data_IF_891536377768
#
_entry.id   IF_891536377768
#
_cell.length_a   1.000
_cell.length_b   1.000
_cell.length_c   1.000
_cell.angle_alpha   90.00
_cell.angle_beta   90.00
_cell.angle_gamma   90.00
#
_symmetry.space_group_name_H-M   'P 1'
#
loop_
_entity.id
_entity.type
_entity.pdbx_description
1 polymer ?
#
# COMPACT_ATOMS: atom_id res chain seq x y z
N UNK A 1 -26.42 21.66 31.06
CA UNK A 1 -25.80 20.67 30.08
C UNK A 1 -26.66 20.50 29.42
N UNK A 2 -27.36 20.78 28.16
CA UNK A 2 -28.60 20.19 27.53
C UNK A 2 -27.58 19.20 26.80
N UNK A 3 -28.42 17.97 27.73
CA UNK A 3 -28.01 16.30 26.69
C UNK A 3 -28.77 16.08 25.34
N UNK A 4 -28.63 15.12 25.06
CA UNK A 4 -29.22 14.13 24.05
C UNK A 4 -30.64 14.39 23.89
N UNK A 5 -31.48 15.47 23.07
CA UNK A 5 -32.88 15.94 23.25
C UNK A 5 -33.73 15.54 21.75
N UNK A 6 -33.51 14.14 21.16
CA UNK A 6 -34.39 13.82 20.10
C UNK A 6 -34.97 13.17 20.12
N UNK A 7 -36.23 12.81 20.20
CA UNK A 7 -37.46 12.21 20.36
C UNK A 7 -37.59 10.82 20.35
N UNK A 8 -37.11 10.62 18.91
CA UNK A 8 -37.49 9.63 18.04
C UNK A 8 -36.45 7.92 18.32
N UNK A 9 -35.31 8.37 18.68
CA UNK A 9 -34.02 7.81 18.85
C UNK A 9 -33.24 7.79 20.13
N UNK A 10 -32.66 7.06 20.86
CA UNK A 10 -32.05 7.38 22.04
C UNK A 10 -30.47 7.66 21.40
N UNK A 11 -29.94 8.16 22.14
CA UNK A 11 -28.28 8.08 21.27
C UNK A 11 -27.39 7.06 21.30
N UNK A 12 -27.88 5.55 22.73
CA UNK A 12 -27.51 4.25 22.51
C UNK A 12 -27.67 3.77 21.09
N UNK A 13 -29.11 3.69 21.19
CA UNK A 13 -29.67 3.40 19.66
C UNK A 13 -29.34 3.29 18.38
N UNK A 14 -29.13 4.91 18.61
CA UNK A 14 -28.39 5.55 17.08
C UNK A 14 -27.48 5.11 17.13
N UNK A 15 -26.24 4.87 18.13
CA UNK A 15 -24.55 4.07 17.81
C UNK A 15 -24.67 2.84 17.76
N UNK A 16 -25.82 2.40 18.29
CA UNK A 16 -25.59 0.55 17.91
C UNK A 16 -26.14 0.73 16.40
N UNK A 17 -26.61 1.29 15.66
CA UNK A 17 -27.52 1.38 14.28
C UNK A 17 -25.94 2.28 13.09
N UNK A 18 -25.40 2.45 13.79
CA UNK A 18 -24.20 3.39 13.21
C UNK A 18 -23.16 2.61 13.18
N UNK A 19 -22.96 1.63 14.44
CA UNK A 19 -21.85 0.29 14.14
C UNK A 19 -22.61 -0.31 13.57
N UNK A 20 -23.73 -1.34 13.07
CA UNK A 20 -24.22 -1.95 12.39
C UNK A 20 -23.63 -1.42 10.88
N UNK A 21 -24.11 -0.13 10.29
CA UNK A 21 -23.86 0.53 9.28
C UNK A 21 -22.20 0.47 9.41
N UNK A 22 -21.19 0.78 10.01
CA UNK A 22 -19.96 0.55 9.84
C UNK A 22 -19.33 -0.64 9.75
N UNK A 23 -19.82 -1.53 10.24
CA UNK A 23 -19.54 -3.42 9.88
C UNK A 23 -20.28 -3.58 8.26
N UNK A 24 -21.23 -2.53 7.96
CA UNK A 24 -21.38 -3.44 6.56
C UNK A 24 -20.82 -2.47 5.74
N UNK A 25 -20.81 -1.37 5.92
CA UNK A 25 -19.34 -0.71 5.15
C UNK A 25 -18.25 -1.59 5.02
N UNK A 26 -17.39 -2.41 6.02
CA UNK A 26 -16.16 -2.85 6.12
C UNK A 26 -16.76 -4.20 5.36
N UNK A 27 -17.83 -4.63 5.47
CA UNK A 27 -17.79 -5.95 4.08
C UNK A 27 -18.28 -5.51 2.84
N UNK A 28 -18.38 -4.60 2.34
CA UNK A 28 -18.49 -3.78 1.51
C UNK A 28 -17.13 -3.25 0.74
N UNK A 29 -16.56 -3.31 1.15
CA UNK A 29 -14.82 -3.30 0.78
C UNK A 29 -14.98 -4.51 -0.29
N UNK A 30 -15.37 -5.78 0.40
CA UNK A 30 -15.13 -6.94 -0.62
C UNK A 30 -14.90 -8.33 0.01
N UNK A 31 -14.47 -8.04 1.36
CA UNK A 31 -13.93 -9.46 2.06
C UNK A 31 -14.66 -9.59 3.62
N UNK A 32 -14.87 -10.75 4.02
CA UNK A 32 -15.38 -11.09 4.98
C UNK A 32 -13.80 -11.05 5.95
N UNK A 33 -13.99 -11.21 7.44
CA UNK A 33 -13.04 -10.96 8.09
C UNK A 33 -12.01 -12.30 8.52
N UNK A 34 -12.86 -13.52 7.39
CA UNK A 34 -12.29 -14.76 7.51
C UNK A 34 -11.17 -14.85 6.02
N UNK A 35 -11.39 -13.34 5.29
CA UNK A 35 -10.47 -13.49 4.16
C UNK A 35 -11.26 -13.72 2.87
N UNK A 36 -12.50 -14.62 3.27
CA UNK A 36 -13.33 -14.65 1.86
C UNK A 36 -13.89 -13.76 1.26
N UNK A 37 -14.42 -14.00 0.26
CA UNK A 37 -15.01 -12.59 -0.34
C UNK A 37 -16.19 -12.80 -0.02
N UNK A 38 -16.45 -11.41 -0.18
CA UNK A 38 -18.13 -10.78 0.98
C UNK A 38 -19.01 -10.93 -0.09
N UNK A 39 -20.19 -11.89 0.03
CA UNK A 39 -21.14 -12.15 -0.75
C UNK A 39 -22.21 -11.18 -0.79
N UNK A 40 -22.72 -10.58 -1.89
CA UNK A 40 -23.60 -9.63 -1.90
C UNK A 40 -24.75 -9.62 -3.02
N UNK A 41 -25.99 -10.01 -3.10
CA UNK A 41 -26.78 -10.39 -3.75
C UNK A 41 -27.12 -8.96 -3.36
N UNK A 42 -28.12 -8.84 -4.65
CA UNK A 42 -29.49 -7.33 -4.79
C UNK A 42 -30.17 -7.23 -3.39
N UNK A 43 -30.48 -8.23 -2.87
CA UNK A 43 -31.75 -8.58 -1.47
C UNK A 43 -30.58 -7.86 -0.45
N UNK A 44 -29.72 -8.24 -0.21
CA UNK A 44 -28.62 -7.86 1.00
C UNK A 44 -28.76 -6.20 0.70
N UNK A 45 -27.74 -5.68 -0.86
CA UNK A 45 -27.57 -4.69 -0.86
C UNK A 45 -28.62 -3.57 -0.62
N UNK A 46 -29.35 -4.07 -1.23
CA UNK A 46 -30.67 -3.29 -0.81
C UNK A 46 -31.29 -2.98 0.30
N UNK A 47 -30.84 -4.12 1.33
CA UNK A 47 -30.93 -3.81 2.68
C UNK A 47 -30.16 -2.86 3.53
N UNK A 48 -28.68 -2.88 2.79
CA UNK A 48 -27.64 -1.95 3.27
C UNK A 48 -28.28 -0.37 2.71
N UNK A 49 -28.96 -0.57 1.74
CA UNK A 49 -29.28 0.46 1.27
C UNK A 49 -30.27 1.62 1.75
N UNK A 50 -30.86 0.43 2.27
CA UNK A 50 -32.37 1.22 3.37
C UNK A 50 -31.84 1.59 4.47
N UNK A 51 -30.90 0.32 4.98
CA UNK A 51 -30.35 0.86 6.13
C UNK A 51 -29.44 2.49 6.24
N UNK A 52 -28.55 2.78 4.86
CA UNK A 52 -27.78 3.85 4.72
C UNK A 52 -28.79 5.12 4.76
N UNK A 53 -29.79 4.70 4.40
CA UNK A 53 -31.48 5.89 3.69
C UNK A 53 -31.55 6.12 5.36
N UNK A 54 -32.24 5.45 6.24
CA UNK A 54 -32.42 5.47 7.26
C UNK A 54 -31.31 6.23 8.20
N UNK A 55 -30.48 5.88 8.62
CA UNK A 55 -29.30 6.94 9.02
C UNK A 55 -29.45 8.38 7.87
N UNK A 56 -29.32 8.32 6.99
CA UNK A 56 -29.41 9.71 6.29
C UNK A 56 -30.43 10.37 6.52
N UNK A 57 -31.95 10.09 7.07
CA UNK A 57 -33.10 10.64 7.16
C UNK A 57 -32.54 11.18 8.55
N UNK A 58 -32.44 10.10 9.38
CA UNK A 58 -32.26 10.70 10.60
C UNK A 58 -31.26 11.93 11.03
N UNK A 59 -29.83 11.78 10.24
CA UNK A 59 -29.40 13.20 10.10
C UNK A 59 -29.54 14.23 9.86
N UNK A 60 -30.73 14.17 8.48
CA UNK A 60 -31.03 15.28 8.17
C UNK A 60 -32.54 15.88 9.21
N UNK A 61 -32.97 14.82 10.00
CA UNK A 61 -33.87 15.69 10.55
C UNK A 61 -33.39 16.15 11.63
N UNK A 62 -32.29 15.64 12.34
CA UNK A 62 -31.37 16.06 13.24
C UNK A 62 -30.57 17.58 12.84
N UNK A 63 -30.03 17.84 11.28
CA UNK A 63 -29.99 18.93 11.17
C UNK A 63 -30.95 19.94 10.74
N UNK A 64 -31.54 19.95 10.53
CA UNK A 64 -33.24 20.85 10.32
C UNK A 64 -33.89 21.93 11.08
N UNK A 65 -33.27 21.49 12.58
CA UNK A 65 -33.69 22.19 13.50
C UNK A 65 -32.41 22.62 14.08
N UNK A 66 -32.60 24.21 14.59
CA UNK A 66 -31.25 24.98 15.81
C UNK A 66 -31.50 23.84 17.39
N UNK A 67 -32.88 23.42 17.56
CA UNK A 67 -32.70 22.65 18.58
C UNK A 67 -32.57 21.51 18.90
N UNK A 68 -31.59 21.01 17.84
CA UNK A 68 -31.00 19.45 17.94
C UNK A 68 -29.51 19.50 17.76
N UNK A 69 -28.64 21.07 18.03
CA UNK A 69 -27.19 21.05 17.32
C UNK A 69 -27.03 20.56 18.51
N UNK A 70 -27.14 20.81 19.96
CA UNK A 70 -26.38 19.97 21.08
C UNK A 70 -26.30 18.69 21.34
N UNK A 71 -27.24 17.85 20.83
CA UNK A 71 -27.29 16.99 20.14
C UNK A 71 -26.42 15.97 19.06
N UNK A 72 -26.42 17.25 18.11
CA UNK A 72 -25.20 16.34 17.20
C UNK A 72 -23.98 16.75 17.60
N UNK A 73 -23.86 17.53 18.46
CA UNK A 73 -22.31 17.95 19.08
C UNK A 73 -21.72 16.77 19.78
N UNK A 74 -22.91 16.19 20.57
CA UNK A 74 -23.15 15.15 21.25
C UNK A 74 -22.97 13.75 20.94
N UNK A 75 -23.72 13.63 19.75
CA UNK A 75 -22.94 12.38 18.91
C UNK A 75 -22.27 12.75 18.20
N UNK A 76 -21.46 13.49 17.57
CA UNK A 76 -19.96 13.86 16.81
C UNK A 76 -18.74 13.27 18.34
N UNK A 77 -19.06 13.90 19.43
CA UNK A 77 -18.17 13.44 20.04
C UNK A 77 -18.21 12.16 20.55
N UNK A 78 -19.74 11.48 20.92
CA UNK A 78 -19.47 9.88 20.53
C UNK A 78 -18.92 9.35 19.65
N UNK A 79 -19.17 9.84 18.30
CA UNK A 79 -18.28 9.20 17.29
C UNK A 79 -17.22 9.11 17.22
N UNK A 80 -16.79 10.34 17.86
CA UNK A 80 -15.17 10.22 18.04
C UNK A 80 -14.07 9.26 19.11
N UNK A 81 -15.44 9.24 19.74
CA UNK A 81 -14.74 8.22 21.19
C UNK A 81 -15.00 6.71 20.48
N UNK A 82 -15.82 6.37 19.85
CA UNK A 82 -16.24 5.46 18.83
C UNK A 82 -14.80 4.71 17.86
N UNK A 83 -14.62 5.77 17.39
CA UNK A 83 -13.31 6.07 16.40
C UNK A 83 -12.19 5.80 17.21
N UNK A 84 -11.90 6.48 18.33
CA UNK A 84 -10.35 6.52 18.97
C UNK A 84 -10.35 4.63 19.65
N UNK A 85 -11.52 4.01 19.41
CA UNK A 85 -11.06 2.75 19.63
C UNK A 85 -10.04 1.72 18.53
N UNK A 86 -8.95 1.12 19.65
CA UNK A 86 -8.15 0.24 18.71
C UNK A 86 -8.31 -0.05 17.92
N UNK A 87 -9.93 -1.03 17.60
CA UNK A 87 -9.97 -2.01 16.99
C UNK A 87 -10.96 -1.74 15.93
N UNK A 88 -11.44 -0.32 15.76
CA UNK A 88 -11.63 0.54 14.97
C UNK A 88 -11.28 0.70 13.24
N UNK A 89 -12.28 0.31 12.28
CA UNK A 89 -11.63 0.43 10.86
C UNK A 89 -10.90 2.12 10.68
N UNK A 90 -9.73 1.94 10.32
CA UNK A 90 -8.80 3.18 10.23
C UNK A 90 -9.21 4.28 9.40
N UNK A 91 -9.64 3.34 7.87
CA UNK A 91 -9.80 4.02 6.90
C UNK A 91 -11.41 4.42 7.22
N UNK A 92 -11.97 4.33 7.99
CA UNK A 92 -13.26 5.01 7.86
C UNK A 92 -13.43 5.65 9.44
N UNK A 93 -12.45 6.19 9.97
CA UNK A 93 -12.01 6.97 11.76
C UNK A 93 -12.60 8.27 11.18
N UNK A 94 -13.09 8.61 9.88
CA UNK A 94 -13.43 9.87 10.32
C UNK A 94 -14.73 10.47 9.83
N UNK A 95 -15.99 8.82 10.13
CA UNK A 95 -17.22 8.98 10.78
C UNK A 95 -17.54 10.13 11.57
N UNK A 96 -18.35 10.90 11.10
CA UNK A 96 -19.25 12.05 12.12
C UNK A 96 -20.88 11.99 11.62
N UNK A 97 -21.65 12.66 11.69
CA UNK A 97 -22.62 13.45 11.77
C UNK A 97 -23.00 13.68 9.99
N UNK A 98 -22.20 14.08 10.05
CA UNK A 98 -21.73 14.96 8.50
C UNK A 98 -21.34 13.81 7.72
N UNK A 99 -20.97 12.52 7.51
CA UNK A 99 -20.35 11.51 6.96
C UNK A 99 -21.78 10.85 6.40
N UNK A 100 -22.57 10.13 7.28
CA UNK A 100 -23.29 10.09 7.97
C UNK A 100 -24.93 10.21 7.20
N UNK A 101 -24.69 11.82 7.23
CA UNK A 101 -25.51 12.60 6.15
C UNK A 101 -25.96 12.76 4.42
N UNK A 102 -24.61 11.41 4.23
CA UNK A 102 -24.43 11.03 3.22
C UNK A 102 -24.35 9.62 3.02
N UNK A 103 -24.71 9.07 3.84
CA UNK A 103 -24.65 7.71 4.40
C UNK A 103 -25.13 6.49 3.25
N UNK A 104 -25.77 7.03 2.58
CA UNK A 104 -26.32 6.35 0.93
C UNK A 104 -25.46 6.57 0.15
N UNK A 105 -24.80 7.79 0.10
CA UNK A 105 -23.85 7.62 -0.89
C UNK A 105 -22.50 7.16 -1.12
N UNK A 106 -22.14 7.33 0.48
CA UNK A 106 -20.90 6.76 1.16
C UNK A 106 -21.12 4.89 1.29
N UNK A 107 -22.04 4.21 1.23
CA UNK A 107 -22.35 2.77 1.02
C UNK A 107 -22.36 2.43 -0.47
N UNK A 108 -23.04 3.26 -1.41
CA UNK A 108 -22.39 3.01 -2.63
C UNK A 108 -21.20 3.08 -3.30
N UNK A 109 -20.43 4.35 -2.60
CA UNK A 109 -18.99 4.03 -2.95
C UNK A 109 -18.57 3.35 -2.50
N UNK A 110 -18.73 2.59 -1.67
CA UNK A 110 -17.89 0.78 -1.04
C UNK A 110 -18.56 -0.01 -1.34
N UNK A 111 -19.44 -0.23 -1.94
CA UNK A 111 -19.90 -1.54 -2.43
C UNK A 111 -19.37 -0.98 -4.19
N UNK A 112 -18.74 -0.04 -4.76
CA UNK A 112 -18.75 0.48 -5.92
C UNK A 112 -17.30 -0.19 -6.08
N UNK A 113 -16.54 0.57 -4.82
CA UNK A 113 -15.17 0.26 -4.83
C UNK A 113 -14.59 -0.93 -4.33
N UNK A 114 -15.20 -2.17 -4.13
CA UNK A 114 -14.63 -3.37 -3.99
C UNK A 114 -14.15 -3.95 -5.23
N UNK A 115 -12.66 -4.99 -4.92
CA UNK A 115 -11.87 -5.11 -5.45
C UNK A 115 -11.49 -6.64 -5.12
N UNK A 116 -11.34 -7.12 -6.48
CA UNK A 116 -12.00 -6.68 -7.94
C UNK A 116 -13.71 -6.50 -8.01
N UNK A 117 -14.04 -5.86 -8.61
CA UNK A 117 -15.24 -5.56 -8.90
C UNK A 117 -15.95 -6.97 -9.72
N UNK A 118 -16.65 -7.98 -9.36
CA UNK A 118 -16.95 -9.10 -10.03
C UNK A 118 -18.26 -8.69 -10.53
N UNK A 119 -18.23 -9.16 -11.74
CA UNK A 119 -19.94 -9.70 -12.81
C UNK A 119 -20.89 -9.76 -11.92
N UNK A 120 -20.81 -10.51 -11.12
CA UNK A 120 -22.04 -11.42 -10.28
C UNK A 120 -21.92 -9.58 -9.37
N UNK A 121 -21.22 -9.08 -8.19
CA UNK A 121 -21.37 -8.43 -7.55
C UNK A 121 -22.18 -6.67 -8.08
N UNK A 122 -21.28 -6.72 -9.24
CA UNK A 122 -21.90 -5.63 -10.15
C UNK A 122 -23.54 -5.53 -11.06
N UNK A 123 -23.79 -6.54 -11.13
CA UNK A 123 -25.06 -7.43 -11.54
C UNK A 123 -26.00 -7.02 -10.32
N UNK A 124 -25.38 -7.39 -9.07
CA UNK A 124 -26.20 -7.27 -7.93
C UNK A 124 -26.80 -5.58 -7.70
N UNK A 125 -25.51 -4.87 -7.88
CA UNK A 125 -25.46 -3.74 -7.02
C UNK A 125 -26.36 -3.23 -8.25
N UNK A 126 -26.30 -3.27 -9.75
CA UNK A 126 -27.44 -2.32 -10.54
C UNK A 126 -28.78 -2.74 -10.16
N UNK A 127 -28.84 -4.15 -10.15
CA UNK A 127 -30.33 -4.89 -9.87
C UNK A 127 -30.69 -3.69 -8.14
N UNK A 128 -30.04 -3.93 -7.39
CA UNK A 128 -30.40 -3.36 -6.04
C UNK A 128 -31.04 -1.82 -6.10
N UNK A 129 -30.25 -1.15 -7.09
CA UNK A 129 -29.84 0.29 -7.38
C UNK A 129 -31.17 0.53 -8.57
N UNK A 130 -32.16 0.16 -9.34
CA UNK A 130 -32.83 -0.01 -9.84
C UNK A 130 -33.91 -0.09 -9.09
N UNK A 131 -33.99 -1.19 -7.70
CA UNK A 131 -34.99 -1.69 -7.45
C UNK A 131 -35.53 -0.35 -6.57
N UNK A 132 -34.34 -0.23 -5.58
CA UNK A 132 -34.33 1.04 -4.91
C UNK A 132 -35.03 2.37 -5.38
N UNK A 133 -34.53 3.05 -6.40
CA UNK A 133 -34.92 4.00 -7.49
C UNK A 133 -36.25 3.47 -7.81
N UNK A 134 -36.82 2.95 -8.34
CA UNK A 134 -38.60 2.42 -8.33
C UNK A 134 -38.86 2.30 -6.85
N UNK A 135 -38.72 1.97 -5.78
CA UNK A 135 -39.72 2.16 -4.50
C UNK A 135 -39.65 3.75 -4.48
N UNK A 136 -38.43 4.39 -4.20
CA UNK A 136 -38.42 5.72 -3.62
C UNK A 136 -39.74 6.21 -5.08
N UNK A 137 -39.51 6.05 -6.30
CA UNK A 137 -40.24 6.71 -7.49
C UNK A 137 -41.74 6.18 -7.20
N UNK A 138 -42.62 5.45 -6.96
CA UNK A 138 -43.66 5.19 -6.08
C UNK A 138 -44.21 5.62 -5.22
N UNK A 139 -43.88 6.20 -4.13
CA UNK A 139 -43.68 6.77 -2.87
C UNK A 139 -44.24 8.16 -3.39
N UNK A 140 -42.99 8.88 -4.42
CA UNK A 140 -43.01 10.44 -4.16
C UNK A 140 -43.90 11.04 -5.40
N UNK A 141 -44.47 10.02 -6.50
CA UNK A 141 -45.19 10.91 -7.68
C UNK A 141 -45.60 9.96 -8.33
N UNK A 142 -46.59 9.20 -8.81
CA UNK A 142 -47.31 8.54 -10.01
C UNK A 142 -46.92 8.57 -11.56
N UNK A 143 -45.62 8.97 -12.00
CA UNK A 143 -44.63 9.22 -12.98
C UNK A 143 -44.50 7.78 -13.48
N UNK A 144 -44.91 7.29 -14.71
CA UNK A 144 -44.86 6.42 -15.37
C UNK A 144 -42.61 5.63 -15.30
N UNK A 145 -42.41 4.86 -15.03
CA UNK A 145 -41.03 3.93 -15.30
C UNK A 145 -40.35 4.97 -16.52
N UNK A 146 -41.30 5.03 -17.69
CA UNK A 146 -40.58 5.74 -18.99
C UNK A 146 -39.80 7.29 -18.73
N UNK A 147 -40.61 7.87 -18.18
CA UNK A 147 -40.11 9.35 -17.23
C UNK A 147 -38.87 9.19 -16.65
N UNK A 148 -38.58 7.88 -15.67
CA UNK A 148 -37.82 8.16 -14.69
C UNK A 148 -36.78 7.65 -15.89
N UNK A 149 -36.77 6.86 -16.84
CA UNK A 149 -35.84 6.23 -17.89
C UNK A 149 -35.17 7.32 -18.71
N UNK A 150 -36.68 8.38 -19.13
CA UNK A 150 -35.50 9.61 -19.89
C UNK A 150 -35.24 10.36 -19.51
N UNK A 151 -34.95 10.32 -18.11
CA UNK A 151 -34.26 11.33 -17.17
C UNK A 151 -33.54 10.63 -16.70
N UNK A 152 -32.72 9.41 -16.40
CA UNK A 152 -31.44 8.83 -16.44
C UNK A 152 -30.65 9.21 -17.63
N UNK A 153 -31.28 8.90 -18.98
CA UNK A 153 -30.08 9.03 -20.14
C UNK A 153 -30.02 10.40 -20.25
N UNK A 154 -30.82 11.31 -20.28
CA UNK A 154 -30.78 12.93 -20.46
C UNK A 154 -29.66 12.94 -19.08
N UNK A 155 -29.54 12.63 -18.37
CA UNK A 155 -28.73 13.37 -17.37
C UNK A 155 -27.39 12.72 -17.12
N UNK A 156 -27.09 11.40 -17.90
CA UNK A 156 -25.54 11.17 -18.28
C UNK A 156 -25.28 11.58 -18.91
N UNK A 157 -25.67 12.21 -20.34
CA UNK A 157 -25.71 12.71 -21.73
C UNK A 157 -25.11 14.18 -21.05
N UNK A 158 -25.36 14.92 -19.84
CA UNK A 158 -25.13 16.43 -19.72
C UNK A 158 -24.08 16.59 -18.85
N UNK A 159 -23.08 15.73 -18.40
CA UNK A 159 -22.34 16.16 -17.68
C UNK A 159 -20.51 15.85 -17.93
N UNK A 160 -20.59 16.17 -18.88
CA UNK A 160 -19.50 16.42 -19.52
C UNK A 160 -18.80 17.79 -18.70
N UNK A 161 -18.17 17.63 -17.83
CA UNK A 161 -17.01 18.69 -17.46
C UNK A 161 -17.81 19.04 -15.85
N UNK A 162 -17.74 18.06 -15.18
CA UNK A 162 -17.31 18.07 -13.58
C UNK A 162 -15.93 18.40 -13.24
N UNK A 163 -15.31 19.66 -13.36
CA UNK A 163 -13.68 19.73 -12.55
C UNK A 163 -12.63 18.47 -12.47
N UNK A 164 -12.09 18.40 -13.27
CA UNK A 164 -10.10 18.07 -13.00
C UNK A 164 -9.93 18.32 -11.70
N UNK A 165 -10.01 19.07 -11.17
CA UNK A 165 -9.30 19.31 -9.76
C UNK A 165 -9.97 18.24 -8.56
N UNK A 166 -10.50 17.51 -8.28
CA UNK A 166 -11.20 17.19 -7.00
C UNK A 166 -10.57 14.99 -7.20
N UNK A 167 -9.51 15.02 -8.00
CA UNK A 167 -8.93 14.24 -8.43
C UNK A 167 -7.91 13.45 -7.24
N UNK A 168 -7.76 13.95 -6.35
CA UNK A 168 -7.15 13.20 -5.44
C UNK A 168 -7.58 13.73 -3.77
N UNK A 169 -8.68 13.04 -3.38
CA UNK A 169 -8.39 13.18 -1.80
C UNK A 169 -7.33 12.28 -0.83
N UNK A 170 -6.60 12.61 -0.47
CA UNK A 170 -6.61 13.79 0.51
C UNK A 170 -6.67 14.90 0.59
N UNK A 171 -8.00 15.22 0.82
CA UNK A 171 -8.10 16.42 1.82
C UNK A 171 -7.40 16.71 2.43
N UNK A 172 -5.99 17.96 2.23
CA UNK A 172 -5.69 17.84 3.87
C UNK A 172 -7.04 19.36 3.75
N UNK A 173 -6.94 18.77 4.89
CA UNK A 173 -7.08 20.10 6.27
C UNK A 173 -6.41 21.41 6.19
N UNK A 174 -7.13 22.34 5.66
CA UNK A 174 -6.87 24.27 5.92
C UNK A 174 -8.11 24.60 4.89
N UNK A 175 -9.10 24.60 5.87
CA UNK A 175 -9.90 25.74 5.31
C UNK A 175 -10.62 26.14 6.39
N UNK A 176 -10.35 27.72 6.74
CA UNK A 176 -10.96 28.24 7.84
C UNK A 176 -12.47 28.56 7.98
N UNK A 177 -12.17 28.33 9.62
CA UNK A 177 -14.07 28.36 9.74
C UNK A 177 -14.62 29.42 10.12
N UNK A 178 -14.85 30.25 8.87
CA UNK A 178 -15.51 31.69 8.75
C UNK A 178 -16.08 32.18 7.09
N UNK A 179 -16.99 30.95 6.64
CA UNK A 179 -17.68 31.60 6.09
C UNK A 179 -19.14 31.09 6.25
N UNK A 180 -19.94 32.00 6.34
CA UNK A 180 -21.74 31.93 6.94
C UNK A 180 -22.13 31.28 5.81
N UNK A 181 -23.61 30.64 6.03
CA UNK A 181 -23.98 29.84 4.80
C UNK A 181 -25.17 30.92 4.36
N UNK A 182 -24.37 31.84 3.48
CA UNK A 182 -25.43 32.27 2.59
C UNK A 182 -26.28 31.97 2.26
N UNK A 183 -27.84 32.06 2.31
CA UNK A 183 -29.05 30.98 1.57
C UNK A 183 -28.69 30.69 0.16
N UNK A 184 -28.60 29.28 0.09
CA UNK A 184 -29.23 29.03 -1.18
C UNK A 184 -29.49 27.78 -0.65
N UNK A 185 -30.91 27.62 -0.46
CA UNK A 185 -31.52 25.65 -0.51
C UNK A 185 -30.96 25.21 -1.52
N UNK A 186 -29.96 24.74 -1.76
CA UNK A 186 -29.85 23.88 -2.81
C UNK A 186 -30.74 22.35 -2.75
N UNK A 187 -32.21 22.66 -3.14
CA UNK A 187 -32.68 21.18 -3.42
C UNK A 187 -31.61 21.05 -5.04
N UNK A 188 -30.92 20.09 -4.30
CA UNK A 188 -30.21 19.50 -5.08
C UNK A 188 -31.31 18.35 -5.12
N UNK A 189 -31.82 18.18 -6.43
CA UNK A 189 -32.98 16.79 -6.57
C UNK A 189 -31.90 15.91 -6.38
N UNK A 190 -33.03 14.60 -5.25
CA UNK A 190 -32.15 13.67 -4.64
C UNK A 190 -31.73 12.24 -5.95
N UNK A 191 -30.25 12.86 -6.12
CA UNK A 191 -29.95 11.88 -6.85
C UNK A 191 -30.20 10.54 -6.85
N UNK A 192 -30.85 9.67 -8.11
CA UNK A 192 -31.29 8.11 -7.83
C UNK A 192 -30.27 7.59 -7.77
N UNK A 193 -30.32 6.63 -6.86
CA UNK A 193 -29.39 5.38 -6.76
C UNK A 193 -28.42 5.11 -8.17
N UNK A 194 -29.28 4.70 -9.35
CA UNK A 194 -28.68 4.49 -10.15
C UNK A 194 -27.57 5.40 -11.01
N UNK A 195 -28.26 7.20 -10.86
CA UNK A 195 -27.33 8.34 -11.35
C UNK A 195 -26.24 8.28 -10.71
N UNK A 196 -26.13 8.29 -9.25
CA UNK A 196 -24.90 8.03 -8.37
C UNK A 196 -23.93 7.08 -8.67
N UNK A 197 -24.39 5.48 -9.05
CA UNK A 197 -24.15 4.73 -9.36
C UNK A 197 -23.23 4.94 -10.61
N UNK A 198 -24.28 5.51 -11.85
CA UNK A 198 -23.55 5.29 -12.85
C UNK A 198 -22.07 6.30 -13.08
N UNK A 199 -22.51 7.51 -12.60
CA UNK A 199 -20.89 8.86 -12.11
C UNK A 199 -20.00 7.94 -10.89
N UNK A 200 -20.30 7.25 -10.13
CA UNK A 200 -19.27 6.64 -9.35
C UNK A 200 -18.34 4.96 -10.38
N UNK A 201 -19.36 4.36 -10.85
CA UNK A 201 -19.13 3.62 -12.10
C UNK A 201 -17.91 3.91 -13.15
N UNK A 202 -18.31 5.65 -13.80
CA UNK A 202 -17.77 5.86 -14.53
C UNK A 202 -16.38 6.41 -13.99
N UNK A 203 -16.59 6.99 -12.85
CA UNK A 203 -14.92 7.60 -11.76
C UNK A 203 -13.74 6.18 -11.88
N UNK A 204 -14.34 5.38 -11.72
CA UNK A 204 -13.95 4.02 -11.44
C UNK A 204 -12.99 3.41 -12.51
N UNK A 205 -13.78 3.67 -14.16
CA UNK A 205 -13.39 3.54 -15.01
C UNK A 205 -12.33 4.44 -15.31
N UNK A 206 -12.34 5.44 -15.17
CA UNK A 206 -11.43 6.42 -15.40
C UNK A 206 -9.89 5.96 -14.65
N UNK A 207 -9.89 5.76 -13.15
CA UNK A 207 -9.13 5.31 -12.47
C UNK A 207 -8.35 3.87 -12.82
N UNK A 208 -9.04 3.20 -13.40
CA UNK A 208 -8.66 1.83 -13.88
C UNK A 208 -8.14 1.60 -15.42
N UNK A 209 -8.75 2.96 -15.95
CA UNK A 209 -7.57 3.20 -17.29
C UNK A 209 -6.54 3.73 -17.38
N UNK A 210 -6.30 4.98 -15.98
CA UNK A 210 -4.92 5.43 -15.87
C UNK A 210 -3.91 4.48 -15.12
N UNK A 211 -4.46 3.61 -13.78
CA UNK A 211 -3.70 2.64 -13.75
C UNK A 211 -3.16 1.77 -14.63
N UNK A 212 -3.83 1.26 -15.82
CA UNK A 212 -3.58 0.40 -16.49
C UNK A 212 -2.87 0.93 -17.52
N UNK A 213 -2.63 2.36 -17.97
CA UNK A 213 -1.90 3.07 -18.65
C UNK A 213 -0.49 3.12 -18.26
N UNK A 214 -0.55 3.27 -16.75
CA UNK A 214 0.83 3.48 -15.78
C UNK A 214 1.55 2.22 -16.16
N UNK A 215 0.83 1.47 -16.03
CA UNK A 215 1.05 -0.48 -15.95
C UNK A 215 1.63 -1.05 -17.30
N UNK A 216 1.23 -0.66 -18.09
CA UNK A 216 1.93 -0.41 -19.71
C UNK A 216 2.99 0.20 -19.90
N UNK A 217 2.93 1.53 -19.33
CA UNK A 217 4.56 2.05 -19.58
C UNK A 217 5.53 1.41 -18.72
N UNK A 218 4.96 0.76 -17.26
CA UNK A 218 5.92 0.35 -16.40
C UNK A 218 6.45 -1.18 -17.11
N UNK A 219 5.72 -1.89 -17.48
CA UNK A 219 6.45 -2.91 -18.56
C UNK A 219 7.13 -2.68 -19.51
N UNK A 220 6.62 -1.43 -20.22
CA UNK A 220 7.99 -1.32 -21.14
C UNK A 220 9.15 -0.88 -20.72
N UNK A 221 9.35 -0.01 -19.29
CA UNK A 221 10.21 0.13 -18.72
C UNK A 221 11.22 -1.36 -18.09
N UNK A 222 10.24 -1.87 -17.97
CA UNK A 222 10.37 -3.28 -16.68
C UNK A 222 11.58 -4.14 -18.28
N UNK A 223 10.77 -4.44 -19.12
CA UNK A 223 11.07 -5.02 -20.97
C UNK A 223 12.30 -4.42 -21.05
N UNK A 224 12.91 -2.97 -20.92
CA UNK A 224 13.55 -2.48 -21.89
C UNK A 224 15.09 -3.05 -20.74
N UNK A 225 14.81 -2.81 -19.25
CA UNK A 225 15.79 -3.42 -18.41
C UNK A 225 15.86 -4.38 -18.79
N UNK A 226 15.27 -5.50 -18.78
CA UNK A 226 15.32 -6.82 -18.98
C UNK A 226 16.37 -7.23 -20.31
N UNK A 227 16.19 -6.61 -21.48
CA UNK A 227 17.33 -6.75 -22.41
C UNK A 227 18.08 -6.34 -22.50
N UNK A 228 18.52 -4.76 -21.26
CA UNK A 228 19.82 -4.67 -21.30
C UNK A 228 20.61 -5.79 -20.28
N UNK A 229 19.80 -6.38 -19.28
CA UNK A 229 20.73 -7.38 -18.62
C UNK A 229 21.11 -8.70 -19.59
N UNK A 230 20.13 -8.97 -20.16
CA UNK A 230 20.10 -10.36 -21.30
C UNK A 230 21.00 -10.44 -21.84
N UNK A 231 21.46 -8.86 -22.95
CA UNK A 231 22.44 -8.57 -23.90
C UNK A 231 23.75 -8.25 -23.24
N UNK A 232 23.68 -7.70 -21.60
CA UNK A 232 25.30 -7.62 -20.95
C UNK A 232 25.70 -9.27 -20.21
N UNK A 233 24.92 -9.90 -20.18
CA UNK A 233 24.84 -10.95 -19.05
C UNK A 233 25.30 -12.03 -20.50
N UNK A 234 24.64 -12.40 -22.02
CA UNK A 234 25.17 -12.89 -22.84
C UNK A 234 26.49 -12.58 -23.49
N UNK A 235 26.46 -10.96 -23.68
CA UNK A 235 28.39 -10.69 -23.65
C UNK A 235 29.42 -10.93 -22.50
N UNK A 236 28.98 -10.87 -21.31
CA UNK A 236 29.55 -11.27 -20.06
C UNK A 236 29.92 -12.96 -19.99
N UNK A 237 29.06 -13.56 -20.58
CA UNK A 237 29.20 -15.66 -20.82
C UNK A 237 30.41 -15.37 -21.67
N UNK A 238 30.44 -14.43 -23.30
CA UNK A 238 31.44 -14.11 -24.03
C UNK A 238 32.89 -14.19 -23.97
N UNK A 239 32.52 -13.59 -22.40
CA UNK A 239 34.17 -13.23 -22.08
C UNK A 239 34.33 -13.84 -21.07
N UNK A 240 33.90 -14.84 -20.50
CA UNK A 240 33.65 -15.56 -19.15
C UNK A 240 34.58 -16.87 -19.41
N UNK A 241 34.96 -17.43 -20.66
CA UNK A 241 34.95 -18.58 -21.20
C UNK A 241 36.78 -18.59 -20.09
N UNK A 242 37.42 -17.47 -19.30
CA UNK A 242 38.45 -17.28 -18.96
C UNK A 242 39.06 -16.87 -17.67
N UNK A 243 38.12 -17.37 -16.32
CA UNK A 243 38.07 -16.52 -14.98
C UNK A 243 37.85 -17.50 -14.26
N UNK A 244 39.22 -18.34 -13.98
CA UNK A 244 38.96 -19.57 -12.88
C UNK A 244 39.97 -18.96 -11.56
N UNK A 245 39.85 -17.62 -11.01
CA UNK A 245 40.37 -16.87 -9.82
C UNK A 245 39.33 -15.98 -9.23
N UNK A 246 40.24 -16.63 -7.80
CA UNK A 246 39.21 -16.30 -6.56
C UNK A 246 39.38 -14.49 -6.29
N UNK A 247 37.57 -14.10 -5.67
CA UNK A 247 37.13 -13.53 -6.18
C UNK A 247 37.38 -12.06 -5.14
N UNK A 248 38.98 -12.10 -4.32
CA UNK A 248 39.03 -11.30 -3.72
C UNK A 248 41.14 -11.23 -3.93
N UNK A 249 41.68 -11.75 -4.58
CA UNK A 249 42.69 -12.05 -4.97
C UNK A 249 43.70 -10.99 -6.21
N UNK A 250 42.62 -10.78 -7.11
CA UNK A 250 43.10 -10.16 -8.08
C UNK A 250 42.30 -8.60 -8.06
N UNK A 251 42.83 -7.66 -7.72
CA UNK A 251 42.30 -6.02 -7.71
C UNK A 251 42.08 -5.36 -8.70
N UNK A 252 41.24 -6.05 -9.76
CA UNK A 252 40.97 -5.51 -11.01
C UNK A 252 39.24 -4.51 -10.27
N UNK A 253 39.23 -3.67 -11.24
CA UNK A 253 37.82 -2.47 -11.05
C UNK A 253 36.83 -3.25 -11.61
N UNK A 254 35.95 -3.50 -10.92
CA UNK A 254 34.36 -3.39 -11.18
C UNK A 254 34.11 -3.18 -13.48
N UNK A 255 34.02 -3.99 -13.84
CA UNK A 255 33.74 -3.67 -15.19
C UNK A 255 32.52 -2.89 -15.47
N UNK A 256 32.13 -2.13 -16.27
CA UNK A 256 30.50 -1.76 -16.53
C UNK A 256 29.99 -2.30 -16.97
N UNK A 257 29.87 -3.51 -17.40
CA UNK A 257 29.11 -4.31 -17.74
C UNK A 257 28.72 -5.28 -16.44
N UNK A 258 29.31 -5.56 -15.48
CA UNK A 258 29.11 -6.13 -14.53
C UNK A 258 28.12 -4.92 -13.46
N UNK A 259 28.57 -4.19 -13.58
CA UNK A 259 27.71 -2.53 -12.84
C UNK A 259 26.18 -2.43 -13.58
N UNK A 260 26.14 -2.54 -14.91
CA UNK A 260 25.00 -1.96 -15.17
C UNK A 260 24.03 -3.64 -14.97
N UNK A 261 24.60 -4.42 -15.27
CA UNK A 261 23.75 -5.91 -15.51
C UNK A 261 23.43 -5.73 -13.64
N UNK A 262 23.98 -5.77 -12.66
CA UNK A 262 23.37 -5.23 -11.05
C UNK A 262 22.49 -4.58 -10.99
N UNK A 263 22.57 -3.03 -11.79
CA UNK A 263 21.42 -2.04 -11.26
C UNK A 263 20.64 -2.42 -12.28
N UNK A 264 20.36 -3.14 -13.77
CA UNK A 264 19.32 -3.36 -14.37
C UNK A 264 18.58 -4.57 -13.35
N UNK A 265 19.02 -5.39 -12.98
CA UNK A 265 18.73 -6.66 -11.90
C UNK A 265 17.79 -5.88 -11.01
N UNK A 266 18.81 -5.15 -10.21
CA UNK A 266 17.85 -4.64 -9.22
C UNK A 266 16.58 -4.07 -9.48
N UNK A 267 16.89 -2.62 -10.42
CA UNK A 267 15.62 -2.16 -11.18
C UNK A 267 14.68 -2.92 -11.42
N UNK A 268 15.13 -3.87 -12.26
CA UNK A 268 13.75 -5.04 -12.70
C UNK A 268 13.09 -4.91 -11.50
N UNK A 269 13.44 -5.62 -10.32
CA UNK A 269 12.81 -6.16 -9.13
C UNK A 269 11.80 -5.22 -8.61
N UNK A 270 12.28 -3.78 -8.84
CA UNK A 270 12.03 -2.28 -7.88
C UNK A 270 11.04 -2.14 -8.91
N UNK A 271 10.76 -1.97 -10.23
CA UNK A 271 9.84 -1.78 -11.10
C UNK A 271 8.90 -2.83 -11.56
N UNK A 272 8.84 -4.13 -10.55
CA UNK A 272 8.07 -5.06 -11.04
C UNK A 272 6.68 -4.61 -10.22
N UNK A 273 5.47 -5.60 -11.12
CA UNK A 273 4.23 -4.92 -10.96
C UNK A 273 3.69 -5.82 -9.71
N UNK A 274 4.09 -6.66 -9.11
CA UNK A 274 3.63 -7.78 -8.36
C UNK A 274 4.60 -6.81 -7.39
N UNK A 275 6.03 -6.59 -6.85
CA UNK A 275 6.25 -5.92 -6.20
C UNK A 275 5.97 -4.07 -5.85
N UNK A 276 5.72 -3.31 -6.40
CA UNK A 276 5.18 -2.15 -6.35
C UNK A 276 3.35 -2.44 -5.68
N UNK A 277 3.17 -3.67 -5.95
CA UNK A 277 1.65 -4.06 -5.20
C UNK A 277 2.03 -4.39 -3.90
N UNK A 278 2.93 -5.21 -3.17
CA UNK A 278 3.60 -5.65 -2.23
C UNK A 278 4.02 -4.65 -1.53
N UNK A 279 4.74 -3.63 -1.84
CA UNK A 279 4.98 -2.17 -0.96
C UNK A 279 3.85 -1.40 -0.81
N UNK A 280 3.17 -1.17 -1.71
CA UNK A 280 1.75 -0.70 -1.07
C UNK A 280 0.85 -1.02 0.04
N UNK A 281 0.96 -2.47 -0.16
CA UNK A 281 0.09 -3.43 0.95
C UNK A 281 0.73 -3.81 2.22
N UNK A 282 2.38 -3.56 1.96
CA UNK A 282 3.11 -3.64 3.40
C UNK A 282 2.98 -1.81 4.12
N UNK A 283 2.77 -0.92 2.98
CA UNK A 283 2.44 0.13 3.25
C UNK A 283 1.27 0.37 4.14
N UNK A 284 0.17 -0.39 3.97
CA UNK A 284 -1.39 -0.42 4.43
C UNK A 284 -0.70 -1.35 5.68
N UNK A 285 -0.37 -2.40 5.64
CA UNK A 285 -0.98 -3.67 6.86
C UNK A 285 0.30 -2.70 8.10
N UNK A 286 1.68 -2.35 7.57
CA UNK A 286 2.51 -1.40 8.89
C UNK A 286 1.74 -0.16 9.20
N UNK A 287 0.82 0.22 8.58
CA UNK A 287 0.09 1.93 9.39
C UNK A 287 -0.72 0.99 10.84
N UNK A 288 -1.11 0.26 10.87
CA UNK A 288 -1.87 -0.72 11.52
C UNK A 288 -1.11 -0.68 12.84
N UNK A 289 -1.01 -0.74 14.32
CA UNK A 289 -0.08 -0.86 15.62
C UNK A 289 -0.02 -2.38 15.38
N UNK A 290 1.57 -1.95 16.30
CA UNK A 290 2.37 -3.13 16.20
C UNK A 290 1.50 -4.45 16.64
N UNK A 291 0.62 -4.43 17.76
CA UNK A 291 0.32 -5.81 18.14
C UNK A 291 -0.81 -6.20 16.97
N UNK A 292 -1.35 -5.64 15.89
CA UNK A 292 -2.63 -5.99 15.04
C UNK A 292 -1.42 -6.58 13.96
N UNK A 293 -0.25 -5.88 13.71
CA UNK A 293 -0.18 -6.61 12.46
C UNK A 293 0.75 -7.79 12.85
N UNK A 294 1.20 -8.04 14.00
CA UNK A 294 1.95 -9.22 14.84
C UNK A 294 0.97 -9.91 14.69
N UNK A 295 -0.28 -9.75 15.06
CA UNK A 295 -1.07 -11.10 15.16
C UNK A 295 -1.57 -11.49 13.39
N UNK A 296 -1.67 -10.79 12.69
CA UNK A 296 -1.65 -11.14 11.60
C UNK A 296 -0.71 -12.23 10.86
N UNK A 297 0.54 -12.24 11.08
CA UNK A 297 1.67 -13.21 11.12
C UNK A 297 1.54 -14.15 11.98
N UNK A 298 1.05 -14.18 13.51
CA UNK A 298 1.01 -15.30 14.11
C UNK A 298 -0.11 -16.19 13.73
N UNK A 299 -1.27 -15.51 13.08
CA UNK A 299 -2.43 -16.20 12.24
C UNK A 299 -2.58 -16.78 11.36
N UNK A 300 -1.23 -16.63 10.58
CA UNK A 300 -0.58 -17.38 8.98
C UNK A 300 0.37 -18.67 9.71
N UNK A 301 -0.35 -20.00 9.22
CA UNK A 301 -0.07 -21.10 10.22
C UNK A 301 1.33 -21.12 9.96
N UNK A 302 2.49 -20.74 10.30
CA UNK A 302 3.77 -20.88 10.22
C UNK A 302 4.35 -22.39 10.18
N UNK A 303 3.49 -23.61 10.99
CA UNK A 303 3.95 -24.98 10.97
C UNK A 303 3.78 -25.66 9.65
N UNK A 304 2.77 -25.23 8.81
CA UNK A 304 2.99 -25.98 7.72
C UNK A 304 3.27 -25.52 6.46
N UNK A 305 3.86 -24.14 6.61
CA UNK A 305 4.42 -23.65 5.18
C UNK A 305 5.18 -24.30 4.25
N UNK A 306 5.89 -24.22 3.39
CA UNK A 306 6.59 -24.37 2.15
C UNK A 306 7.62 -23.00 2.70
N UNK A 307 9.31 -23.31 2.24
CA UNK A 307 10.00 -22.67 2.38
C UNK A 307 9.50 -21.19 1.25
N UNK A 308 8.93 -20.99 0.01
CA UNK A 308 8.77 -20.11 -0.52
C UNK A 308 8.00 -19.30 0.07
N UNK A 309 6.96 -19.68 1.07
CA UNK A 309 6.14 -19.22 1.42
C UNK A 309 6.64 -18.07 2.50
N UNK A 310 7.70 -18.79 3.64
CA UNK A 310 8.51 -17.71 4.74
C UNK A 310 8.95 -17.17 4.46
N UNK A 311 9.44 -17.39 2.57
CA UNK A 311 10.28 -15.95 2.03
C UNK A 311 9.43 -14.65 1.28
N UNK A 312 8.43 -15.16 1.00
CA UNK A 312 7.51 -13.96 1.18
C UNK A 312 7.24 -13.34 2.37
N UNK A 313 6.58 -13.87 3.39
CA UNK A 313 6.36 -13.14 4.72
C UNK A 313 7.89 -11.83 4.99
N UNK A 314 8.96 -12.70 4.78
CA UNK A 314 10.23 -11.97 4.53
C UNK A 314 10.59 -10.73 4.02
N UNK A 315 10.00 -11.27 2.74
CA UNK A 315 10.09 -9.94 1.78
C UNK A 315 8.90 -8.88 1.97
N UNK A 316 8.16 -9.45 2.48
CA UNK A 316 6.85 -8.16 3.14
C UNK A 316 7.25 -7.62 4.03
N UNK A 317 8.03 -8.13 5.22
CA UNK A 317 8.41 -7.26 6.31
C UNK A 317 9.23 -6.35 6.02
N UNK A 318 10.33 -6.67 4.66
CA UNK A 318 11.28 -5.95 4.78
C UNK A 318 10.73 -4.61 3.56
N UNK A 319 9.89 -5.36 2.63
CA UNK A 319 9.06 -4.29 1.58
C UNK A 319 8.55 -3.07 3.23
N UNK A 320 8.00 -3.46 4.09
CA UNK A 320 7.31 -2.58 5.27
C UNK A 320 8.94 -1.50 5.86
N UNK A 321 9.51 -2.02 5.58
CA UNK A 321 10.85 -1.23 6.09
C UNK A 321 11.15 -0.22 4.93
N UNK A 322 11.29 -0.46 4.02
CA UNK A 322 11.12 0.74 2.58
C UNK A 322 10.15 1.73 1.89
N UNK A 323 8.84 1.37 2.58
CA UNK A 323 7.67 1.57 2.08
C UNK A 323 7.66 2.67 1.67
N UNK A 324 8.08 3.73 2.89
CA UNK A 324 7.94 4.76 2.69
C UNK A 324 8.86 5.78 1.89
N UNK A 325 10.08 4.81 1.89
CA UNK A 325 11.43 5.26 1.12
C UNK A 325 11.73 4.78 0.07
N UNK A 326 10.58 4.25 -1.06
CA UNK A 326 10.71 3.44 -1.97
C UNK A 326 11.21 4.31 -3.36
N UNK A 327 10.37 5.44 -3.13
CA UNK A 327 11.41 6.56 -4.63
C UNK A 327 12.56 6.87 -4.16
N UNK A 328 12.94 7.18 -3.08
CA UNK A 328 13.92 7.57 -2.69
C UNK A 328 15.15 6.37 -3.23
N UNK A 329 14.65 5.07 -2.72
CA UNK A 329 15.33 3.92 -3.40
C UNK A 329 16.07 3.98 -4.97
N UNK A 330 14.62 4.06 -5.71
CA UNK A 330 14.84 4.14 -7.04
C UNK A 330 15.80 5.16 -7.61
N UNK A 331 15.76 6.04 -7.12
CA UNK A 331 16.20 7.59 -7.50
C UNK A 331 18.33 7.10 -7.24
N UNK A 332 18.30 6.59 -5.88
CA UNK A 332 19.48 6.61 -5.48
C UNK A 332 20.07 5.55 -6.19
N UNK A 333 19.19 4.31 -6.90
CA UNK A 333 19.90 3.31 -7.54
C UNK A 333 20.33 4.19 -9.28
N UNK A 334 19.20 4.72 -9.84
CA UNK A 334 19.58 5.35 -10.93
C UNK A 334 20.56 6.52 -11.06
N UNK A 335 21.21 7.00 -9.86
CA UNK A 335 21.69 7.98 -10.00
C UNK A 335 22.90 7.50 -9.61
N UNK A 336 23.32 6.10 -9.19
CA UNK A 336 24.29 5.35 -9.04
C UNK A 336 25.62 5.12 -10.66
N UNK A 337 26.54 6.15 -10.40
CA UNK A 337 27.35 6.34 -11.32
C UNK A 337 28.45 4.68 -11.66
N UNK A 338 28.84 4.99 -12.53
CA UNK A 338 29.97 3.25 -12.20
C UNK A 338 31.37 3.73 -12.43
N UNK A 339 31.42 4.05 -10.69
CA UNK A 339 33.10 4.10 -10.19
C UNK A 339 33.69 2.91 -10.87
N UNK A 340 34.93 3.22 -11.05
CA UNK A 340 36.04 1.88 -11.17
C UNK A 340 36.32 1.79 -10.03
N UNK A 341 35.81 1.04 -9.11
CA UNK A 341 35.73 0.89 -7.63
C UNK A 341 36.34 -0.61 -7.66
N UNK A 342 37.44 -1.58 -7.12
CA UNK A 342 37.14 -2.62 -6.36
C UNK A 342 36.38 -3.44 -5.80
N UNK A 343 36.48 -4.69 -5.86
CA UNK A 343 35.44 -5.53 -4.92
C UNK A 343 35.89 -5.42 -3.58
N UNK A 344 37.54 -5.03 -3.28
CA UNK A 344 37.67 -5.08 -1.77
C UNK A 344 38.00 -3.59 -1.11
N UNK A 345 37.73 -2.84 -2.09
CA UNK A 345 37.51 -0.94 -1.63
C UNK A 345 35.75 -0.98 -1.53
N UNK A 346 35.23 -1.65 -1.93
CA UNK A 346 33.78 -1.69 -1.70
C UNK A 346 33.40 -2.54 -0.11
N UNK A 347 33.71 -3.44 0.11
CA UNK A 347 33.42 -4.39 0.96
C UNK A 347 34.43 -3.50 2.65
N UNK A 348 35.48 -2.89 2.11
CA UNK A 348 36.55 -2.20 3.19
C UNK A 348 35.42 -1.09 3.69
N UNK A 349 34.60 -0.06 2.60
CA UNK A 349 33.64 0.55 3.20
C UNK A 349 32.64 0.27 3.78
N UNK A 350 32.03 -1.21 3.57
CA UNK A 350 30.91 -1.38 3.82
C UNK A 350 31.03 -2.12 5.70
N UNK A 351 32.10 -2.65 5.35
CA UNK A 351 32.58 -2.76 7.00
C UNK A 351 33.22 -2.16 7.74
N UNK A 352 33.44 -0.46 7.12
CA UNK A 352 33.95 0.41 8.22
C UNK A 352 32.63 1.30 8.68
N UNK A 353 31.67 0.81 8.11
CA UNK A 353 30.28 1.22 9.04
C UNK A 353 29.57 0.87 10.06
N UNK A 354 30.38 -0.86 10.25
CA UNK A 354 30.16 -1.26 11.56
C UNK A 354 31.68 -0.90 12.39
N UNK A 355 32.93 -0.68 12.08
CA UNK A 355 33.74 -0.40 13.13
C UNK A 355 33.80 1.26 13.48
N UNK A 356 32.89 1.82 12.81
CA UNK A 356 32.79 3.55 12.50
C UNK A 356 31.60 3.75 14.11
N UNK A 357 30.93 2.70 14.59
CA UNK A 357 29.90 3.06 15.04
C UNK A 357 28.90 3.51 14.86
N UNK A 358 28.48 3.01 13.68
CA UNK A 358 27.26 3.78 13.14
C UNK A 358 26.94 5.25 13.23
N UNK A 359 27.78 6.18 12.92
CA UNK A 359 28.25 7.47 12.95
C UNK A 359 27.50 8.47 11.80
N UNK A 360 28.07 7.37 10.76
CA UNK A 360 27.40 8.42 9.13
C UNK A 360 26.57 8.16 8.80
N UNK A 361 25.94 9.50 8.86
CA UNK A 361 24.93 10.70 7.88
C UNK A 361 24.02 10.48 6.90
N UNK A 362 23.58 9.16 7.08
CA UNK A 362 22.38 8.55 6.55
C UNK A 362 21.32 8.40 7.32
N UNK A 363 22.11 8.34 8.47
CA UNK A 363 20.80 7.65 9.94
C UNK A 363 20.84 9.57 10.65
N UNK A 364 21.03 10.21 10.02
CA UNK A 364 21.20 11.35 11.15
C UNK A 364 19.46 12.36 10.39
N UNK A 365 18.30 12.29 11.45
CA UNK A 365 17.48 13.56 11.34
C UNK A 365 15.55 12.80 10.98
N UNK A 366 15.93 11.60 9.76
CA UNK A 366 14.70 10.97 10.06
C UNK A 366 14.12 10.42 11.29
N UNK A 367 13.56 10.82 12.53
CA UNK A 367 12.84 10.79 13.61
C UNK A 367 12.81 9.03 13.40
N UNK A 368 13.22 8.08 14.21
CA UNK A 368 13.50 6.57 14.48
C UNK A 368 11.79 6.54 14.25
N UNK A 369 11.53 5.73 13.00
CA UNK A 369 10.25 5.38 12.56
C UNK A 369 9.80 4.16 14.05
N UNK A 370 9.10 4.42 14.97
CA UNK A 370 8.48 2.98 15.48
C UNK A 370 8.34 1.71 14.90
N UNK A 371 7.34 2.43 13.85
CA UNK A 371 7.25 1.38 13.11
C UNK A 371 8.36 0.49 12.20
N UNK A 372 9.35 1.02 11.62
CA UNK A 372 10.68 0.38 11.53
C UNK A 372 11.68 -0.94 12.36
N UNK A 373 11.51 -0.13 13.64
CA UNK A 373 12.40 -0.59 14.58
C UNK A 373 11.22 -1.74 15.12
N UNK A 374 9.97 -1.90 15.53
CA UNK A 374 9.47 -3.13 15.34
C UNK A 374 9.09 -4.07 14.77
N UNK A 375 9.30 -3.67 12.93
CA UNK A 375 9.63 -4.80 12.32
C UNK A 375 10.86 -5.58 12.00
N UNK A 376 11.93 -4.28 12.43
CA UNK A 376 13.59 -5.10 12.17
C UNK A 376 13.28 -5.86 13.95
N UNK A 377 12.61 -5.78 14.71
CA UNK A 377 12.76 -6.29 16.01
C UNK A 377 12.26 -8.17 15.72
N UNK A 378 10.97 -7.79 14.96
CA UNK A 378 10.33 -9.05 15.00
C UNK A 378 11.19 -9.46 13.94
N UNK A 379 11.43 -9.46 13.20
CA UNK A 379 12.45 -9.93 12.02
C UNK A 379 13.58 -10.75 12.51
N UNK A 380 14.46 -9.72 13.52
CA UNK A 380 15.47 -10.13 14.34
C UNK A 380 14.80 -11.68 14.74
N UNK A 381 13.79 -11.83 15.17
CA UNK A 381 13.26 -13.48 16.16
C UNK A 381 13.19 -14.36 14.90
N UNK A 382 11.98 -13.57 14.10
CA UNK A 382 12.26 -14.91 12.90
C UNK A 382 13.27 -15.27 12.52
N UNK A 383 14.20 -14.45 11.73
CA UNK A 383 15.47 -14.99 11.22
C UNK A 383 16.87 -15.50 12.29
N UNK A 384 16.51 -15.53 13.47
CA UNK A 384 17.72 -15.94 13.88
C UNK A 384 18.35 -17.68 13.67
N UNK A 385 17.17 -18.45 12.97
CA UNK A 385 18.09 -19.63 12.13
C UNK A 385 17.89 -20.06 11.10
N UNK A 386 17.16 -18.46 10.38
CA UNK A 386 16.77 -18.91 8.97
C UNK A 386 17.38 -17.37 8.05
N UNK A 387 18.67 -16.95 8.57
CA UNK A 387 19.12 -15.93 7.84
C UNK A 387 19.54 -16.45 6.56
N UNK A 388 19.19 -17.76 5.98
CA UNK A 388 19.44 -17.68 4.42
C UNK A 388 18.31 -17.94 3.67
N UNK A 389 17.18 -17.26 4.43
CA UNK A 389 16.28 -16.85 3.20
C UNK A 389 16.71 -15.03 2.66
N UNK A 390 17.61 -14.58 3.16
CA UNK A 390 17.51 -13.26 2.78
C UNK A 390 18.34 -13.30 1.20
N UNK A 391 18.93 -14.76 0.88
CA UNK A 391 20.00 -14.80 -0.14
C UNK A 391 18.88 -15.23 -1.25
N UNK A 392 17.70 -15.69 -1.10
CA UNK A 392 16.45 -16.06 -1.76
C UNK A 392 15.94 -14.83 -2.31
N UNK A 393 16.00 -13.49 -1.56
CA UNK A 393 15.48 -12.45 -1.94
C UNK A 393 16.63 -11.77 -2.66
N UNK A 394 15.75 -10.69 -3.46
CA UNK A 394 16.71 -9.56 -4.33
C UNK A 394 17.33 -8.66 -3.39
N UNK A 395 19.08 -8.96 -3.72
CA UNK A 395 19.84 -8.09 -3.09
C UNK A 395 19.88 -6.76 -2.31
N UNK A 396 19.26 -5.58 -3.06
CA UNK A 396 18.58 -4.52 -3.13
C UNK A 396 17.93 -4.42 -1.82
N UNK A 397 16.68 -5.16 -1.89
CA UNK A 397 16.14 -4.89 -0.65
C UNK A 397 16.57 -5.68 0.44
N UNK A 398 17.44 -6.47 0.69
CA UNK A 398 18.01 -7.04 1.73
C UNK A 398 18.69 -5.62 2.71
N UNK A 399 19.54 -4.87 1.62
CA UNK A 399 20.75 -4.22 1.92
C UNK A 399 19.73 -2.83 2.03
N UNK A 400 19.01 -2.07 1.45
CA UNK A 400 17.84 -1.02 2.20
C UNK A 400 17.12 -1.69 3.00
N UNK A 401 16.70 -2.61 3.04
CA UNK A 401 15.60 -2.68 4.20
C UNK A 401 16.27 -2.50 5.67
N UNK A 402 17.29 -3.57 5.98
CA UNK A 402 17.96 -3.56 7.25
C UNK A 402 19.36 -2.59 7.20
N UNK A 403 18.26 -1.59 8.40
CA UNK A 403 19.44 -1.25 9.24
C UNK A 403 20.75 -1.25 9.43
N UNK A 404 21.62 -0.37 9.16
CA UNK A 404 23.29 -0.64 9.42
C UNK A 404 23.56 -0.96 11.13
N UNK A 405 22.67 0.20 12.08
CA UNK A 405 22.94 0.12 13.71
C UNK A 405 22.08 -1.64 13.78
N UNK A 406 21.34 -1.80 13.35
CA UNK A 406 20.38 -3.32 13.90
C UNK A 406 21.47 -4.42 14.10
N UNK A 407 20.89 -5.33 14.75
CA UNK A 407 21.94 -6.51 14.99
C UNK A 407 21.93 -7.51 14.04
N UNK A 408 20.63 -7.46 13.36
CA UNK A 408 20.25 -8.09 11.96
C UNK A 408 21.76 -7.88 10.89
N UNK A 409 21.69 -6.52 10.65
CA UNK A 409 22.82 -6.01 9.73
C UNK A 409 24.08 -6.58 10.39
N UNK A 410 24.66 -6.92 11.26
CA UNK A 410 26.06 -7.60 11.72
C UNK A 410 25.32 -8.73 11.70
N UNK A 411 24.44 -9.35 11.78
CA UNK A 411 24.25 -10.90 11.30
C UNK A 411 24.43 -10.94 10.03
N UNK A 412 24.00 -10.37 9.14
CA UNK A 412 23.87 -10.81 7.54
C UNK A 412 25.30 -10.65 7.44
N UNK A 413 26.00 -8.99 7.74
CA UNK A 413 27.21 -9.01 7.19
C UNK A 413 28.01 -10.00 7.00
N UNK A 414 28.54 -10.78 8.70
CA UNK A 414 28.97 -12.15 9.04
C UNK A 414 28.82 -13.38 8.12
N UNK A 415 27.40 -13.34 8.20
CA UNK A 415 27.17 -14.78 6.91
C UNK A 415 27.42 -14.17 5.48
N UNK A 416 27.33 -13.00 4.92
CA UNK A 416 28.56 -12.70 3.64
C UNK A 416 29.94 -12.84 3.76
N UNK A 417 30.34 -12.29 4.93
CA UNK A 417 32.19 -12.64 5.10
C UNK A 417 32.42 -13.98 4.70
N UNK A 418 31.47 -15.08 5.60
CA UNK A 418 31.27 -16.62 5.41
C UNK A 418 31.35 -16.36 3.71
N UNK A 419 30.55 -16.42 2.96
CA UNK A 419 30.91 -16.64 1.61
C UNK A 419 31.75 -15.46 0.81
N UNK A 420 31.86 -14.86 1.31
CA UNK A 420 33.35 -14.43 0.69
C UNK A 420 34.71 -15.51 1.16
N UNK A 421 34.90 -15.77 2.41
CA UNK A 421 35.61 -16.57 2.54
C UNK A 421 35.93 -17.93 2.28
N UNK A 422 34.74 -18.81 2.23
CA UNK A 422 34.38 -19.76 1.47
C UNK A 422 34.15 -20.65 2.86
N UNK A 423 34.11 -20.28 3.91
CA UNK A 423 33.56 -21.30 5.11
C UNK A 423 32.68 -21.41 5.41
N UNK A 424 31.59 -22.14 4.51
CA UNK A 424 30.04 -22.01 5.11
C UNK A 424 29.87 -23.21 6.05
N UNK A 425 28.97 -23.28 7.22
CA UNK A 425 28.22 -23.66 7.47
C UNK A 425 26.08 -23.95 7.14
N UNK A 426 26.23 -24.38 6.23
CA UNK A 426 25.00 -24.98 5.66
C UNK A 426 24.62 -25.72 4.99
N UNK A 427 24.19 -27.20 5.12
CA UNK A 427 23.57 -28.47 4.59
C UNK A 427 23.09 -27.89 2.97
N UNK A 428 23.18 -27.65 1.99
CA UNK A 428 22.80 -27.42 0.69
C UNK A 428 23.32 -28.72 0.41
N UNK A 429 22.23 -29.58 0.82
CA UNK A 429 22.56 -31.08 -0.62
C UNK A 429 21.74 -31.02 -1.81
N UNK A 430 22.95 -30.43 -2.62
CA UNK A 430 22.94 -30.03 -3.91
C UNK A 430 24.13 -30.15 -4.45
N UNK A 431 23.94 -31.37 -5.30
CA UNK A 431 25.39 -31.18 -6.52
C UNK A 431 25.63 -30.89 -7.62
N UNK A 432 26.92 -30.53 -7.89
CA UNK A 432 27.54 -29.78 -9.36
C UNK A 432 27.99 -28.47 -9.43
N UNK A 433 29.32 -28.55 -9.73
CA UNK A 433 31.06 -28.29 -9.20
C UNK A 433 31.40 -27.48 -9.93
N UNK A 434 30.85 -26.03 -11.48
CA UNK A 434 31.74 -25.19 -11.31
C UNK A 434 31.05 -23.89 -11.95
N UNK A 435 30.33 -23.62 -12.63
CA UNK A 435 29.02 -23.07 -12.79
C UNK A 435 28.26 -21.91 -11.54
N UNK A 436 28.49 -22.72 -10.90
CA UNK A 436 27.12 -22.36 -9.55
C UNK A 436 28.53 -21.68 -8.66
N UNK A 437 30.02 -21.70 -8.59
CA UNK A 437 30.78 -21.36 -7.86
C UNK A 437 30.82 -19.10 -8.17
N UNK A 438 30.58 -19.29 -9.26
CA UNK A 438 31.33 -18.32 -10.40
C UNK A 438 29.53 -17.44 -9.64
N UNK A 439 27.99 -17.97 -10.16
CA UNK A 439 26.99 -17.47 -9.76
C UNK A 439 26.56 -16.84 -8.29
N UNK A 440 27.85 -17.70 -7.50
CA UNK A 440 27.87 -17.56 -5.88
C UNK A 440 28.70 -15.89 -5.92
N UNK A 441 29.84 -16.26 -6.27
CA UNK A 441 30.65 -14.79 -5.87
C UNK A 441 30.16 -13.75 -6.87
N UNK A 442 29.54 -13.63 -7.96
CA UNK A 442 28.52 -12.60 -8.74
C UNK A 442 27.64 -12.13 -7.71
N UNK A 443 26.99 -13.26 -6.96
CA UNK A 443 25.77 -12.53 -6.05
C UNK A 443 26.44 -12.18 -4.77
N UNK A 444 27.43 -12.29 -4.21
CA UNK A 444 27.86 -11.64 -3.48
C UNK A 444 28.83 -10.48 -3.50
N UNK A 445 29.32 -9.92 -4.53
CA UNK A 445 29.61 -9.22 -5.03
C UNK A 445 28.17 -7.93 -5.48
N UNK A 446 27.34 -8.06 -5.86
CA UNK A 446 26.47 -7.56 -6.02
C UNK A 446 25.91 -7.07 -4.39
N UNK A 447 25.73 -8.03 -3.40
CA UNK A 447 25.12 -7.83 -2.33
C UNK A 447 25.95 -6.70 -1.73
N UNK A 448 27.32 -6.87 -1.71
CA UNK A 448 28.21 -5.82 -1.17
C UNK A 448 28.14 -4.43 -2.17
N UNK A 449 27.92 -4.78 -3.26
CA UNK A 449 27.23 -3.78 -4.08
C UNK A 449 26.30 -2.65 -3.56
N UNK A 450 25.10 -3.56 -3.50
CA UNK A 450 23.77 -3.01 -2.92
C UNK A 450 24.21 -2.01 -1.57
N UNK A 451 24.90 -2.89 -0.64
CA UNK A 451 24.96 -1.93 0.72
C UNK A 451 26.02 -0.92 0.96
N UNK A 452 27.51 -1.09 -0.82
CA UNK A 452 28.01 0.37 -0.43
C UNK A 452 26.84 1.12 -1.00
N UNK A 453 26.07 1.34 -2.30
CA UNK A 453 25.16 1.98 -2.70
C UNK A 453 24.13 2.58 -1.82
N UNK A 454 23.70 1.36 -0.96
CA UNK A 454 22.56 2.16 0.07
C UNK A 454 23.20 2.48 1.61
N UNK A 455 24.26 2.03 1.78
CA UNK A 455 25.28 2.61 3.21
C UNK A 455 25.89 4.11 3.43
N UNK A 456 26.45 3.88 1.87
CA UNK A 456 27.90 4.35 1.77
C UNK A 456 28.03 5.75 0.52
N UNK A 457 26.84 5.37 -0.29
CA UNK A 457 26.93 6.29 -1.42
C UNK A 457 25.95 7.43 -1.50
N UNK A 458 24.97 7.15 -0.19
CA UNK A 458 24.48 8.47 0.20
C UNK A 458 24.80 9.44 0.75
N UNK A 459 26.01 9.46 1.06
CA UNK A 459 26.70 11.03 2.15
C UNK A 459 27.18 11.97 1.21
N UNK A 460 26.80 11.78 -0.16
CA UNK A 460 27.87 12.71 -1.40
C UNK A 460 26.53 13.64 -2.09
N UNK A 461 25.57 12.86 -1.60
CA UNK A 461 24.44 13.80 -2.37
C UNK A 461 23.80 14.60 -2.10
N UNK A 462 23.44 14.32 -0.64
CA UNK A 462 22.95 15.51 0.21
C UNK A 462 23.37 16.81 0.38
N UNK A 463 25.08 16.62 0.44
CA UNK A 463 26.42 17.88 0.56
C UNK A 463 25.93 18.69 -0.91
N UNK A 464 25.17 17.92 -2.41
CA UNK A 464 25.07 18.67 -3.22
C UNK A 464 23.62 19.74 -3.20
N UNK A 465 22.88 19.19 -2.80
CA UNK A 465 21.41 19.91 -2.63
C UNK A 465 21.54 21.31 -2.01
N UNK A 466 22.49 21.53 -0.99
CA UNK A 466 22.61 22.86 -0.11
C UNK A 466 23.28 23.94 -0.59
N UNK A 467 23.69 24.07 -2.21
CA UNK A 467 24.99 24.95 -2.96
C UNK A 467 24.12 25.03 -4.22
N UNK A 468 22.91 25.54 -4.12
CA UNK A 468 22.71 26.52 -5.05
C UNK A 468 20.94 27.56 -4.55
#
# INVERSE_FOLDING_TARGET
>A
MAGWSYPDLSLEDLLKAVKGFIEMVNLASGYQSSGRIAHWDSLNINKALQWALFLQDVMRDLSSSDDYRDSLEELDTALCEMASHPSFPQGIAHVSSKVLSKARDFMLEHLISAFPLRDGHLKALLTANVEMDYHMHQKTDGRSLNGYFETLMCNTSRNDFINERNFLMEESINSSPNSSPSGQADDSISCGFSLFTAHTLERRQLTISLISSAETGLDVLSSGLRDLYEREDNNALNVKVKHTTNFMTEERPIGSVAWNSWKSRNLTYLLDKRTIRLVSGASLLFSAPKSQWIQVFQRIDLSSQTEDSLCEIVELLLLGCVADRWSSLIDRLMLSFCEFVTNSRLSNEVHSLVLRGCRNFCCREEIMNSKVNGIIEYLEVFLHNRLYLLWELSPVLAAFAIPSWSNLFRKYLTELDAQVIGDFSLTRSYNSTKERKEHKECDVAERIWCLHVCHVGGSDIESASFST
#
